data_IF_183558865332
#
_entry.id   IF_183558865332
#
_cell.length_a   1.000
_cell.length_b   1.000
_cell.length_c   1.000
_cell.angle_alpha   90.00
_cell.angle_beta   90.00
_cell.angle_gamma   90.00
#
_symmetry.space_group_name_H-M   'P 1'
#
loop_
_entity.id
_entity.type
_entity.pdbx_description
1 polymer ?
#
# COMPACT_ATOMS: atom_id res chain seq x y z
N UNK A 1 3.13 -27.89 -14.34
CA UNK A 1 3.09 -25.73 -14.41
C UNK A 1 4.55 -26.01 -14.34
N UNK A 2 4.72 -25.81 -15.73
CA UNK A 2 6.37 -25.54 -15.43
C UNK A 2 6.73 -24.40 -15.51
N UNK A 3 7.04 -23.61 -14.80
CA UNK A 3 7.04 -22.20 -13.99
C UNK A 3 7.94 -21.40 -15.14
N UNK A 4 8.06 -21.01 -16.23
CA UNK A 4 8.80 -20.30 -17.03
C UNK A 4 9.84 -19.13 -16.44
N UNK A 5 10.76 -19.23 -16.35
CA UNK A 5 11.63 -17.81 -15.58
C UNK A 5 11.13 -16.76 -16.33
N UNK A 6 10.70 -16.43 -17.75
CA UNK A 6 9.84 -15.42 -18.28
C UNK A 6 8.86 -14.90 -17.94
N UNK A 7 7.92 -15.82 -17.52
CA UNK A 7 7.18 -15.56 -16.36
C UNK A 7 7.32 -14.57 -14.89
N UNK A 8 8.18 -14.93 -14.32
CA UNK A 8 9.01 -14.41 -13.29
C UNK A 8 9.74 -12.97 -13.15
N UNK A 9 10.22 -12.82 -14.40
CA UNK A 9 10.13 -11.47 -14.88
C UNK A 9 9.24 -10.66 -15.10
N UNK A 10 8.22 -10.95 -15.40
CA UNK A 10 7.62 -10.40 -15.97
C UNK A 10 6.47 -9.82 -14.37
N UNK A 11 6.61 -11.14 -13.59
CA UNK A 11 5.35 -11.00 -12.27
C UNK A 11 6.29 -9.59 -11.62
N UNK A 12 7.64 -9.91 -11.85
CA UNK A 12 8.81 -9.01 -10.38
C UNK A 12 8.43 -7.45 -10.54
N UNK A 13 7.61 -6.77 -11.41
CA UNK A 13 7.40 -5.46 -11.54
C UNK A 13 5.84 -5.02 -10.77
N UNK A 14 5.30 -6.26 -10.95
CA UNK A 14 3.94 -6.20 -10.16
C UNK A 14 4.35 -6.57 -9.02
N UNK A 15 4.69 -7.29 -8.35
CA UNK A 15 4.91 -7.43 -7.19
C UNK A 15 6.06 -6.83 -6.53
N UNK A 16 6.94 -5.99 -6.92
CA UNK A 16 7.62 -4.77 -6.31
C UNK A 16 6.42 -3.23 -6.18
N UNK A 17 5.52 -3.37 -7.68
CA UNK A 17 4.96 -1.74 -7.10
C UNK A 17 3.99 -2.43 -6.54
N UNK A 18 3.42 -3.69 -6.14
CA UNK A 18 2.39 -3.84 -4.67
C UNK A 18 2.93 -3.89 -3.43
N UNK A 19 4.03 -4.17 -2.88
CA UNK A 19 4.65 -4.74 -1.76
C UNK A 19 4.93 -2.90 -1.46
N UNK A 20 5.80 -2.53 -2.86
CA UNK A 20 6.55 -0.84 -2.95
C UNK A 20 5.00 -0.07 -2.42
N UNK A 21 4.00 0.34 -2.69
CA UNK A 21 3.02 0.48 -2.14
C UNK A 21 2.54 0.65 -1.15
N UNK A 22 2.19 -0.80 -0.58
CA UNK A 22 2.05 -1.24 0.81
C UNK A 22 2.60 -0.51 1.63
N UNK A 23 4.02 -1.01 1.56
CA UNK A 23 5.20 -0.33 2.84
C UNK A 23 5.09 1.63 2.06
N UNK A 24 5.23 1.58 1.19
CA UNK A 24 5.11 3.37 1.56
C UNK A 24 4.12 3.87 2.31
N UNK A 25 2.30 3.52 1.95
CA UNK A 25 1.54 3.71 2.82
C UNK A 25 1.40 3.57 3.97
N UNK A 26 2.14 2.15 4.48
CA UNK A 26 2.54 1.68 6.09
C UNK A 26 3.62 3.20 6.75
N UNK A 27 4.51 3.34 6.00
CA UNK A 27 5.65 4.40 6.56
C UNK A 27 5.13 5.68 6.82
N UNK A 28 4.22 5.98 5.64
CA UNK A 28 3.24 7.45 5.63
C UNK A 28 2.39 7.26 7.02
N UNK A 29 1.67 6.37 6.97
CA UNK A 29 0.65 6.01 7.95
C UNK A 29 1.44 6.14 9.45
N UNK A 30 2.65 5.91 9.88
CA UNK A 30 3.46 6.62 11.16
C UNK A 30 4.27 7.50 10.96
N UNK A 31 4.50 8.25 10.16
CA UNK A 31 5.36 9.23 10.00
C UNK A 31 4.33 10.34 9.89
N UNK A 32 3.38 10.53 9.17
CA UNK A 32 2.30 11.58 9.41
C UNK A 32 0.98 11.19 9.82
N UNK A 33 0.28 10.28 10.51
CA UNK A 33 -0.48 10.05 10.97
C UNK A 33 -1.55 10.07 10.44
N UNK A 34 -2.41 9.95 10.60
CA UNK A 34 -3.94 9.69 9.83
C UNK A 34 -4.89 10.70 10.19
N UNK A 35 -5.82 10.77 9.37
CA UNK A 35 -6.72 12.21 9.58
C UNK A 35 -8.22 11.34 10.60
N UNK A 36 -8.80 10.04 9.41
CA UNK A 36 -9.88 9.75 9.86
C UNK A 36 -10.23 8.60 10.93
N UNK A 37 -9.62 7.80 10.86
CA UNK A 37 -9.04 6.53 11.54
C UNK A 37 -7.92 6.11 12.46
N UNK A 38 -8.03 5.35 13.28
CA UNK A 38 -7.18 4.76 14.04
C UNK A 38 -6.06 4.13 12.82
N UNK A 39 -4.37 4.19 13.34
CA UNK A 39 -3.58 3.75 12.18
C UNK A 39 -3.64 2.79 11.98
N UNK A 40 -3.75 1.76 13.44
CA UNK A 40 -3.85 0.26 12.94
C UNK A 40 -4.96 -0.15 12.26
N UNK A 41 -5.87 0.62 12.23
CA UNK A 41 -7.09 0.31 10.70
C UNK A 41 -6.50 0.26 9.36
N UNK A 42 -6.13 1.81 9.29
CA UNK A 42 -5.30 1.63 7.92
C UNK A 42 -4.70 0.87 7.46
N UNK A 43 -4.02 0.46 9.19
CA UNK A 43 -2.57 -0.83 8.06
C UNK A 43 -3.27 -1.90 7.80
N UNK A 44 -4.52 -2.54 8.35
CA UNK A 44 -5.18 -3.65 8.49
C UNK A 44 -5.88 -3.50 6.94
N UNK A 45 -6.70 -2.46 6.53
CA UNK A 45 -6.63 -2.02 5.66
C UNK A 45 -5.57 -2.43 4.03
N UNK A 46 -4.39 -1.44 4.25
CA UNK A 46 -3.71 -1.79 3.85
C UNK A 46 -3.08 -3.35 3.73
N UNK A 47 -3.22 -3.81 4.31
CA UNK A 47 -3.03 -5.40 4.55
C UNK A 47 -3.50 -5.87 3.95
N UNK A 48 -5.01 -6.11 4.17
CA UNK A 48 -6.03 -7.13 3.61
C UNK A 48 -6.17 -6.36 2.50
N UNK A 49 -6.39 -5.98 2.04
CA UNK A 49 -7.07 -4.66 0.24
C UNK A 49 -5.81 -4.72 -0.39
N UNK A 50 -4.46 -4.92 0.32
CA UNK A 50 -3.25 -4.77 -0.37
C UNK A 50 -3.03 -3.22 -1.40
N UNK A 51 -3.16 -3.70 -1.99
CA UNK A 51 -3.36 -2.05 -3.74
C UNK A 51 -4.43 -1.31 -3.51
N UNK A 52 -5.97 -1.88 -3.29
CA UNK A 52 -7.23 -1.31 -3.17
C UNK A 52 -6.79 -0.54 -1.84
N UNK A 53 -6.60 -1.49 -1.15
CA UNK A 53 -6.78 -0.82 0.58
C UNK A 53 -5.71 0.53 0.56
N UNK A 54 -4.21 0.15 -0.06
CA UNK A 54 -3.45 1.03 -0.24
C UNK A 54 -3.49 2.89 -1.01
N UNK A 55 -4.56 2.27 -1.76
CA UNK A 55 -4.79 3.55 -3.14
C UNK A 55 -6.46 4.20 -2.13
N UNK A 56 -7.22 3.36 -1.41
CA UNK A 56 -8.16 4.46 0.14
C UNK A 56 -7.51 5.16 0.73
N UNK A 57 -6.31 4.18 1.41
CA UNK A 57 -5.54 4.95 2.17
C UNK A 57 -5.08 6.35 1.71
N UNK A 58 -4.24 6.46 0.51
CA UNK A 58 -3.67 7.70 0.42
C UNK A 58 -4.65 9.37 -0.97
N UNK A 59 -6.09 8.57 -0.49
CA UNK A 59 -7.19 9.51 -1.09
C UNK A 59 -8.36 9.75 0.03
N UNK A 60 -8.07 8.93 1.19
CA UNK A 60 -9.15 9.26 2.27
C UNK A 60 -8.07 9.49 3.52
N UNK A 61 -7.46 8.55 3.66
CA UNK A 61 -7.25 8.11 5.06
C UNK A 61 -5.83 9.62 5.17
N UNK A 62 -4.91 9.41 4.24
CA UNK A 62 -4.39 11.02 4.55
C UNK A 62 -4.24 12.10 5.57
N UNK A 63 -3.51 12.82 6.41
CA UNK A 63 -3.60 13.97 6.73
C UNK A 63 -3.45 14.72 5.13
N UNK A 64 -4.15 15.64 4.67
CA UNK A 64 -3.80 16.96 3.63
C UNK A 64 -2.91 17.53 4.44
N UNK A 65 -1.57 17.75 4.50
CA UNK A 65 -0.73 19.22 4.73
C UNK A 65 -1.62 19.97 3.88
N UNK A 66 -2.41 20.74 4.56
CA UNK A 66 -2.69 22.25 3.90
C UNK A 66 -1.97 22.81 4.27
N UNK A 67 -1.23 23.41 3.53
CA UNK A 67 -0.10 24.69 3.76
C UNK A 67 -0.82 25.94 3.33
#
# INVERSE_FOLDING_TARGET
MEMSWETFLLLLPLVALQFGLAIYCIIKIFTEGVRNLNKWVWLAICVLFNILGSICFLLFGRKQEYS
#
